data_IF_193515362732
#
_entry.id   IF_193515362732
#
_cell.length_a   1.000
_cell.length_b   1.000
_cell.length_c   1.000
_cell.angle_alpha   90.00
_cell.angle_beta   90.00
_cell.angle_gamma   90.00
#
_symmetry.space_group_name_H-M   'P 1'
#
loop_
_entity.id
_entity.type
_entity.pdbx_description
1 polymer ?
#
# COMPACT_ATOMS: atom_id res chain seq x y z
N UNK A 1 5.67 5.89 -12.54
CA UNK A 1 4.14 5.89 -12.61
C UNK A 1 3.78 5.73 -10.82
N UNK A 2 2.62 6.35 -10.40
CA UNK A 2 1.69 6.20 -9.39
C UNK A 2 0.42 5.68 -9.55
N UNK A 3 -0.21 4.84 -8.44
CA UNK A 3 -1.36 4.27 -8.84
C UNK A 3 -1.97 4.56 -7.23
N UNK A 4 -3.23 5.01 -7.08
CA UNK A 4 -4.19 4.90 -6.34
C UNK A 4 -5.32 4.35 -6.00
N UNK A 5 -5.23 3.56 -6.50
CA UNK A 5 -6.44 2.33 -6.85
C UNK A 5 -5.99 0.85 -6.82
N UNK A 6 -6.62 -0.60 -6.02
CA UNK A 6 -6.49 -1.45 -6.40
C UNK A 6 -5.19 -2.12 -5.35
N UNK A 7 -4.79 -0.94 -4.42
CA UNK A 7 -3.64 -1.06 -3.64
C UNK A 7 -4.28 -1.52 -2.29
N UNK A 8 -4.80 -2.71 -1.52
CA UNK A 8 -5.09 -3.23 -0.83
C UNK A 8 -4.22 -4.05 -0.25
N UNK A 9 -3.30 -4.67 -0.60
CA UNK A 9 -2.23 -6.21 -0.95
C UNK A 9 -1.54 -5.46 -0.73
N UNK A 10 -0.58 -5.95 0.02
CA UNK A 10 0.70 -5.81 -0.49
C UNK A 10 1.82 -6.37 -1.63
N UNK A 11 0.89 -8.15 -1.77
CA UNK A 11 1.18 -8.86 -2.96
C UNK A 11 1.32 -7.95 -4.27
N UNK A 12 -0.02 -7.15 -4.55
CA UNK A 12 -0.11 -6.05 -5.67
C UNK A 12 0.66 -5.28 -5.45
N UNK A 13 1.33 -4.58 -4.69
CA UNK A 13 2.39 -3.74 -4.46
C UNK A 13 3.39 -4.09 -5.44
N UNK A 14 3.81 -5.52 -4.89
CA UNK A 14 4.95 -6.52 -5.71
C UNK A 14 5.03 -6.30 -6.75
N UNK A 15 3.58 -6.92 -7.57
CA UNK A 15 3.09 -6.93 -9.38
C UNK A 15 3.42 -5.73 -9.79
N UNK A 16 2.97 -4.31 -9.20
CA UNK A 16 2.60 -2.47 -9.58
C UNK A 16 4.37 -2.78 -9.59
N UNK A 17 5.08 -2.93 -9.34
CA UNK A 17 6.59 -2.38 -9.26
C UNK A 17 7.17 -3.29 -10.36
N UNK A 18 6.98 -4.47 -10.52
CA UNK A 18 7.45 -5.11 -11.52
C UNK A 18 6.65 -4.47 -13.41
N UNK A 19 5.65 -3.93 -13.02
CA UNK A 19 5.11 -3.40 -14.12
C UNK A 19 5.67 -1.35 -14.55
N UNK A 20 6.18 -1.08 -13.43
CA UNK A 20 7.27 0.13 -13.51
C UNK A 20 6.17 1.18 -12.72
N UNK A 21 5.62 0.79 -11.99
CA UNK A 21 4.63 1.59 -10.99
C UNK A 21 6.04 2.06 -9.85
N UNK A 22 6.18 2.98 -9.33
CA UNK A 22 7.39 4.10 -8.52
C UNK A 22 6.63 4.24 -7.22
N UNK A 23 5.48 4.41 -7.17
CA UNK A 23 4.75 5.19 -5.63
C UNK A 23 3.24 4.70 -6.15
N UNK A 24 2.78 4.55 -4.45
CA UNK A 24 1.37 4.33 -4.46
C UNK A 24 0.84 5.25 -3.47
N UNK A 25 -0.69 5.68 -3.47
CA UNK A 25 -0.94 6.38 -2.47
C UNK A 25 -2.49 5.89 -1.99
N UNK A 26 -2.29 5.49 -0.98
CA UNK A 26 -3.06 4.97 -0.16
C UNK A 26 -3.65 5.31 1.19
N UNK A 27 -4.69 5.94 0.90
CA UNK A 27 -5.36 6.34 2.68
C UNK A 27 -6.44 5.61 3.20
N UNK A 28 -7.73 5.34 2.61
CA UNK A 28 -8.75 4.41 3.13
C UNK A 28 -8.48 3.10 4.01
N UNK A 29 -7.63 2.41 3.37
CA UNK A 29 -7.39 0.87 3.76
C UNK A 29 -6.85 1.75 4.82
N UNK A 30 -6.23 2.18 5.71
CA UNK A 30 -5.43 2.35 6.86
C UNK A 30 -6.62 3.34 7.60
N UNK A 31 -7.16 4.57 7.21
CA UNK A 31 -8.37 5.31 7.59
C UNK A 31 -9.58 4.59 8.74
N UNK A 32 -9.97 3.04 7.63
CA UNK A 32 -10.76 2.47 8.68
C UNK A 32 -10.24 1.28 10.00
N UNK A 33 -9.18 1.65 10.18
CA UNK A 33 -8.66 0.69 11.49
C UNK A 33 -8.39 1.87 12.65
N UNK A 34 -8.70 1.29 13.99
CA UNK A 34 -8.61 2.04 15.18
C UNK A 34 -7.23 2.83 14.85
N UNK A 35 -6.00 2.73 14.77
CA UNK A 35 -4.98 2.97 14.83
C UNK A 35 -3.99 2.92 13.07
N UNK A 36 -4.28 3.87 12.43
CA UNK A 36 -3.93 4.07 11.21
C UNK A 36 -3.18 4.09 10.88
N UNK A 37 -1.78 4.54 11.69
CA UNK A 37 -0.31 4.46 11.89
C UNK A 37 0.12 3.51 12.13
N UNK A 38 -0.02 2.92 12.87
CA UNK A 38 0.19 1.49 12.96
C UNK A 38 -0.31 0.30 11.95
N UNK A 39 -1.25 0.52 11.35
CA UNK A 39 -1.80 -0.58 10.00
C UNK A 39 -0.65 -0.02 9.16
N UNK A 40 -0.79 1.20 8.57
CA UNK A 40 0.54 1.57 7.52
C UNK A 40 1.78 0.78 7.95
N UNK A 41 2.33 1.07 9.17
CA UNK A 41 3.34 0.48 9.63
C UNK A 41 3.63 -0.83 9.06
N UNK A 42 2.72 -1.92 9.68
CA UNK A 42 2.54 -3.07 9.25
C UNK A 42 2.66 -3.36 7.50
N UNK A 43 1.68 -2.42 7.14
CA UNK A 43 1.44 -2.95 5.76
C UNK A 43 3.05 -2.12 5.01
N UNK A 44 3.66 -1.14 5.33
CA UNK A 44 4.90 -1.13 4.69
C UNK A 44 6.11 -2.28 5.35
N UNK A 45 6.02 -3.07 6.67
CA UNK A 45 6.65 -4.20 6.88
C UNK A 45 6.69 -5.33 5.93
N UNK A 46 5.45 -5.69 5.65
CA UNK A 46 5.24 -6.54 4.87
C UNK A 46 5.76 -6.34 3.22
N UNK A 47 6.19 -5.08 2.89
CA UNK A 47 6.65 -4.90 1.30
C UNK A 47 8.50 -4.33 1.47
N UNK A 48 8.78 -4.64 2.92
CA UNK A 48 10.33 -4.94 2.73
C UNK A 48 10.89 -5.77 2.88
#
# INVERSE_FOLDING_TARGET
>A
KVSESGISDPRIIMGLKEYGFQGFLIGENFMKTDNPGFACQEFISQIR
#
